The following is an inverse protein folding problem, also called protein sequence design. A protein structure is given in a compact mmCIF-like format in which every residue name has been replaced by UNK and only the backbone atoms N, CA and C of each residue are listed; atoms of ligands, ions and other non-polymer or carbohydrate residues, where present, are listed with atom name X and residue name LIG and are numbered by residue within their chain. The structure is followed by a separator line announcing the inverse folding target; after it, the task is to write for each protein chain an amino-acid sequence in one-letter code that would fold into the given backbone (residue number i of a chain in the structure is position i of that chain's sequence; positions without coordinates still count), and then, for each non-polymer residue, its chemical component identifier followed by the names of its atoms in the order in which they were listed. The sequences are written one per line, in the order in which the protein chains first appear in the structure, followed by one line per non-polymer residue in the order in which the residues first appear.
data_IF_983813438833
#
_entry.id   IF_983813438833
#
_cell.length_a   1.000
_cell.length_b   1.000
_cell.length_c   1.000
_cell.angle_alpha   90.00
_cell.angle_beta   90.00
_cell.angle_gamma   90.00
#
_symmetry.space_group_name_H-M   'P 1'
#
loop_
_entity.id
_entity.type
_entity.pdbx_description
1 polymer ?
#
# COMPACT_ATOMS: atom_id res chain seq x y z
N UNK A 1 -14.54 7.39 -29.01
CA UNK A 1 -14.85 7.11 -28.09
C UNK A 1 -14.11 6.20 -26.91
N UNK A 2 -13.41 6.98 -26.05
CA UNK A 2 -12.54 6.46 -24.76
C UNK A 2 -13.13 5.76 -24.36
N UNK A 3 -13.05 4.43 -24.14
CA UNK A 3 -13.49 3.47 -22.99
C UNK A 3 -13.87 3.95 -21.27
N UNK A 4 -14.39 3.51 -20.84
CA UNK A 4 -14.83 4.36 -19.11
C UNK A 4 -13.57 4.39 -18.43
N UNK A 5 -12.95 5.50 -18.00
CA UNK A 5 -11.97 5.09 -16.79
C UNK A 5 -12.14 3.93 -15.90
N UNK A 6 -12.31 2.96 -16.22
CA UNK A 6 -12.35 1.98 -14.94
C UNK A 6 -10.97 2.40 -13.96
N UNK A 7 -11.40 3.15 -12.98
CA UNK A 7 -10.48 3.40 -12.03
C UNK A 7 -10.26 1.84 -11.48
N UNK A 8 -9.07 1.47 -11.11
CA UNK A 8 -8.62 0.07 -10.51
C UNK A 8 -9.16 0.69 -9.10
N UNK A 9 -10.34 0.16 -8.76
CA UNK A 9 -10.20 0.42 -6.81
C UNK A 9 -8.88 0.18 -6.50
N UNK A 10 -8.75 0.96 -5.24
CA UNK A 10 -8.41 0.94 -3.98
C UNK A 10 -7.88 -0.17 -3.17
N UNK A 11 -6.20 -0.55 -3.04
CA UNK A 11 -5.86 -1.82 -2.83
C UNK A 11 -6.80 -1.20 -0.81
N UNK A 12 -7.23 -2.75 -0.57
CA UNK A 12 -8.04 -2.30 0.96
C UNK A 12 -7.87 -3.80 1.99
N UNK A 13 -7.73 -4.03 3.23
CA UNK A 13 -7.38 -4.82 3.61
C UNK A 13 -6.00 -5.04 4.40
N UNK A 14 -5.62 -6.27 5.07
CA UNK A 14 -4.34 -6.19 5.36
C UNK A 14 -3.33 -5.88 4.33
N UNK A 15 -1.86 -6.03 4.78
CA UNK A 15 -0.50 -5.90 3.98
C UNK A 15 -0.41 -6.87 2.85
N UNK A 16 -0.79 -7.96 3.09
CA UNK A 16 -1.21 -9.07 2.53
C UNK A 16 -1.88 -9.51 1.45
N UNK A 17 -2.98 -8.85 2.14
CA UNK A 17 -4.11 -8.89 1.32
C UNK A 17 -4.11 -7.64 0.23
N UNK A 18 -3.57 -6.51 0.33
CA UNK A 18 -3.48 -5.78 -0.54
C UNK A 18 -2.22 -6.47 -1.75
N UNK A 19 -1.36 -6.82 -0.95
CA UNK A 19 0.07 -7.79 -1.96
C UNK A 19 -0.63 -8.51 -3.11
N UNK A 20 -1.30 -9.17 -2.33
CA UNK A 20 -2.51 -10.33 -3.56
C UNK A 20 -3.69 -9.36 -4.86
N UNK A 21 -3.74 -8.32 -4.41
CA UNK A 21 -4.93 -7.56 -4.83
C UNK A 21 -4.07 -6.76 -5.87
N UNK A 22 -3.09 -6.58 -6.07
CA UNK A 22 -1.95 -5.93 -6.95
C UNK A 22 -1.10 -6.98 -7.78
N UNK A 23 -1.02 -8.12 -7.46
CA UNK A 23 -0.07 -9.15 -8.04
C UNK A 23 -1.47 -9.76 -8.53
N UNK A 24 -2.82 -9.29 -8.96
CA UNK A 24 -4.01 -10.22 -9.48
C UNK A 24 -4.29 -8.97 -10.66
N UNK A 25 -3.39 -8.24 -10.43
CA UNK A 25 -3.95 -6.85 -11.47
C UNK A 25 -3.15 -7.00 -12.50
N UNK A 26 -3.64 -6.63 -13.74
CA UNK A 26 -3.34 -6.34 -15.48
C UNK A 26 -2.02 -5.05 -14.99
N UNK A 27 -0.97 -5.28 -15.40
CA UNK A 27 0.04 -3.96 -15.02
C UNK A 27 -0.36 -3.09 -16.58
N UNK A 28 -1.08 -3.52 -17.51
CA UNK A 28 -0.94 -2.85 -18.70
C UNK A 28 -2.37 -1.93 -18.58
N UNK A 29 -3.11 -2.23 -17.55
CA UNK A 29 -4.47 -1.25 -16.92
C UNK A 29 -4.03 -0.47 -15.84
N UNK A 30 -3.25 -0.57 -15.41
CA UNK A 30 -3.16 0.64 -14.52
C UNK A 30 -2.33 1.49 -14.84
N UNK A 31 -3.01 2.79 -14.49
CA UNK A 31 -2.27 4.17 -14.29
C UNK A 31 -1.12 4.55 -13.49
N UNK A 32 -0.07 5.71 -13.88
CA UNK A 32 0.47 6.04 -13.58
C UNK A 32 0.00 6.89 -11.90
N UNK A 33 -0.75 7.39 -12.29
CA UNK A 33 -1.63 8.04 -11.28
C UNK A 33 -2.12 6.96 -10.05
N UNK A 34 -2.80 5.68 -10.40
CA UNK A 34 -3.31 5.35 -9.64
C UNK A 34 -2.19 4.63 -8.51
N UNK A 35 -1.15 4.07 -9.21
CA UNK A 35 0.07 3.13 -8.91
C UNK A 35 0.49 4.10 -7.69
N UNK A 36 1.00 5.71 -8.17
CA UNK A 36 1.38 6.95 -6.84
C UNK A 36 0.35 6.78 -6.17
N UNK A 37 -1.09 6.97 -6.08
CA UNK A 37 -1.88 6.90 -4.94
C UNK A 37 -1.59 5.54 -4.03
N UNK A 38 -1.87 4.34 -4.61
CA UNK A 38 -1.61 3.27 -3.84
C UNK A 38 0.08 3.09 -2.97
N UNK A 39 1.12 3.76 -3.72
CA UNK A 39 2.30 4.34 -2.81
C UNK A 39 2.04 5.05 -1.94
N UNK A 40 1.75 6.03 -2.11
CA UNK A 40 1.01 6.77 -0.74
C UNK A 40 0.86 6.25 0.06
N UNK A 41 -0.36 6.19 0.04
CA UNK A 41 -1.26 5.06 1.13
C UNK A 41 -0.45 4.37 2.01
N UNK A 42 0.42 3.48 1.38
CA UNK A 42 1.39 1.57 1.72
C UNK A 42 2.08 2.78 2.68
N UNK A 43 3.06 4.35 1.84
CA UNK A 43 3.89 5.07 2.80
C UNK A 43 3.33 5.44 4.19
N UNK A 44 2.28 6.10 3.92
CA UNK A 44 1.01 6.68 4.93
C UNK A 44 1.25 5.44 6.44
N UNK A 45 0.72 4.41 5.83
CA UNK A 45 0.51 3.05 6.79
C UNK A 45 1.80 2.69 7.43
N UNK A 46 2.86 2.89 6.84
CA UNK A 46 4.11 2.70 7.11
C UNK A 46 4.71 3.69 8.18
N UNK A 47 4.87 4.66 7.76
CA UNK A 47 4.84 6.00 8.97
C UNK A 47 4.57 5.81 9.95
N UNK A 48 2.66 5.51 10.15
CA UNK A 48 2.33 5.40 11.38
C UNK A 48 2.75 4.10 11.86
N UNK A 49 3.31 3.31 11.46
CA UNK A 49 3.94 2.16 12.12
C UNK A 49 5.87 2.30 12.92
N UNK A 50 6.26 2.97 12.26
CA UNK A 50 7.49 3.57 12.78
C UNK A 50 7.56 3.95 14.45
N UNK A 51 6.98 4.53 14.92
CA UNK A 51 7.33 4.91 16.29
C UNK A 51 6.52 3.65 16.99
N UNK A 52 5.86 2.22 16.48
CA UNK A 52 5.92 1.40 17.70
C UNK A 52 6.82 0.46 17.62
N UNK A 53 7.17 0.51 15.96
CA UNK A 53 8.50 -0.64 15.87
C UNK A 53 9.94 0.09 16.55
N UNK A 54 10.08 1.55 16.81
CA UNK A 54 11.09 2.11 17.67
C UNK A 54 10.72 2.43 18.96
N UNK A 55 9.61 1.93 19.75
CA UNK A 55 9.50 2.03 20.87
C UNK A 55 9.81 -0.03 21.35
N UNK A 56 9.54 -0.72 20.68
CA UNK A 56 9.62 -1.93 20.53
C UNK A 56 11.06 -2.29 20.40
N UNK A 57 11.76 -1.23 19.82
CA UNK A 57 13.36 -1.87 19.24
C UNK A 57 14.09 -1.25 20.71
N UNK A 58 13.41 -0.24 21.64
CA UNK A 58 14.35 0.59 22.54
C UNK A 58 13.75 -0.55 23.68
N UNK A 59 12.84 -1.02 23.56
CA UNK A 59 12.49 -2.10 24.96
C UNK A 59 13.28 -3.43 24.77
N UNK A 60 13.52 -3.40 23.67
CA UNK A 60 14.39 -5.00 23.34
C UNK A 60 16.23 -4.67 23.59
N UNK A 61 16.39 -3.51 23.93
CA UNK A 61 17.70 -2.89 24.17
C UNK A 61 17.97 -3.03 25.58
N UNK A 62 16.75 -2.64 26.32
CA UNK A 62 16.95 -2.37 27.90
C UNK A 62 16.70 -4.07 28.05
N UNK A 63 16.61 -4.93 28.09
CA UNK A 63 16.54 -6.48 28.25
C UNK A 63 17.87 -7.45 28.37
#
# INVERSE_FOLDING_TARGET
MSAPDETARDLSGSALDRLRQLEALDGDALTSRWLVRQLRLALEDLAALEPVADAERERREDF
#
